data_IF_135833094028
#
_entry.id   IF_135833094028
#
_cell.length_a   1.000
_cell.length_b   1.000
_cell.length_c   1.000
_cell.angle_alpha   90.00
_cell.angle_beta   90.00
_cell.angle_gamma   90.00
#
_symmetry.space_group_name_H-M   'P 1'
#
loop_
_entity.id
_entity.type
_entity.pdbx_description
1 polymer ?
#
# COMPACT_ATOMS: atom_id res chain seq x y z
N UNK A 1 27.27 11.58 1.20
CA UNK A 1 26.78 11.34 -0.33
C UNK A 1 25.79 11.82 -0.14
N UNK A 2 24.84 12.94 -0.96
CA UNK A 2 23.36 13.30 -1.52
C UNK A 2 22.87 11.53 -1.57
N UNK A 3 22.02 11.04 -0.85
CA UNK A 3 21.13 9.90 -1.47
C UNK A 3 20.30 10.50 -2.44
N UNK A 4 20.03 9.46 -3.75
CA UNK A 4 19.19 10.09 -4.32
C UNK A 4 17.87 10.11 -4.12
N UNK A 5 17.27 11.81 -4.17
CA UNK A 5 15.67 11.77 -3.99
C UNK A 5 14.66 11.16 -4.89
N UNK A 6 13.76 10.71 -4.36
CA UNK A 6 12.63 10.26 -5.20
C UNK A 6 12.13 11.49 -5.87
N UNK A 7 11.98 11.70 -6.97
CA UNK A 7 11.35 12.82 -7.83
C UNK A 7 9.93 12.34 -8.78
N UNK A 8 9.49 11.62 -8.38
CA UNK A 8 7.74 11.10 -8.84
C UNK A 8 6.99 11.94 -8.22
N UNK A 9 5.65 11.99 -9.39
CA UNK A 9 4.28 12.61 -8.72
C UNK A 9 4.07 11.90 -7.01
N UNK A 10 4.10 10.67 -7.33
CA UNK A 10 3.22 9.78 -6.21
C UNK A 10 3.75 10.92 -4.91
N UNK A 11 2.58 10.88 -3.93
CA UNK A 11 3.10 11.39 -2.55
C UNK A 11 2.41 10.55 -1.44
N UNK A 12 1.43 9.80 -1.77
CA UNK A 12 0.44 8.58 -1.28
C UNK A 12 0.08 7.13 -1.85
N UNK A 13 0.41 6.12 -1.65
CA UNK A 13 0.14 5.09 -1.77
C UNK A 13 -0.72 4.07 -0.98
N UNK A 14 -2.02 4.41 -1.22
CA UNK A 14 -3.37 3.63 -0.82
C UNK A 14 -3.31 2.06 -0.81
N UNK A 15 -3.53 1.69 0.05
CA UNK A 15 -3.92 0.06 -0.31
C UNK A 15 -5.25 -0.51 0.22
N UNK A 16 -6.05 -1.07 -0.58
CA UNK A 16 -7.13 -2.30 0.14
C UNK A 16 -6.26 -2.89 0.60
N UNK A 17 -7.40 -4.15 1.58
CA UNK A 17 -6.72 -5.13 2.38
C UNK A 17 -6.64 -6.41 2.18
N UNK A 18 -8.61 -6.99 2.06
CA UNK A 18 -8.47 -7.85 1.86
C UNK A 18 -8.03 -8.54 -0.03
N UNK A 19 -7.34 -9.29 -0.15
CA UNK A 19 -6.93 -9.84 -1.62
C UNK A 19 -5.86 -8.77 -1.93
N UNK A 20 -5.25 -8.09 -1.04
CA UNK A 20 -3.97 -6.85 -1.37
C UNK A 20 -2.96 -7.23 -0.04
N UNK A 21 -3.15 -7.10 0.91
CA UNK A 21 -2.42 -7.12 2.13
C UNK A 21 -2.52 -8.76 2.83
N UNK A 22 -3.88 -9.14 2.25
CA UNK A 22 -3.86 -10.56 2.59
C UNK A 22 -4.84 -11.09 1.54
N UNK A 23 -4.55 -12.96 1.77
CA UNK A 23 -4.86 -13.79 0.75
C UNK A 23 -6.24 -13.68 0.54
N UNK A 24 -7.51 -12.74 1.08
CA UNK A 24 -8.61 -12.37 0.69
C UNK A 24 -9.50 -13.26 2.11
N UNK A 25 -8.74 -14.42 2.13
CA UNK A 25 -9.72 -15.07 3.51
C UNK A 25 -10.21 -14.70 4.58
N UNK A 26 -11.13 -14.87 5.34
CA UNK A 26 -11.76 -14.49 6.41
C UNK A 26 -11.57 -15.41 7.36
N UNK A 27 -11.29 -14.80 8.78
CA UNK A 27 -11.34 -16.25 9.92
C UNK A 27 -12.19 -15.45 10.33
N UNK A 28 -13.40 -16.03 10.83
CA UNK A 28 -14.53 -15.39 11.19
C UNK A 28 -14.93 -16.69 12.62
N UNK A 29 -15.45 -15.66 13.67
CA UNK A 29 -15.79 -16.81 14.73
C UNK A 29 -17.43 -16.46 14.90
N UNK A 30 -18.41 -16.41 15.94
CA UNK A 30 -19.78 -15.79 16.55
C UNK A 30 -19.49 -14.47 16.60
N UNK A 31 -17.98 -13.92 17.25
CA UNK A 31 -17.52 -13.03 17.80
C UNK A 31 -17.23 -11.70 16.71
N UNK A 32 -16.97 -12.22 15.28
CA UNK A 32 -16.48 -11.51 13.97
C UNK A 32 -15.30 -11.76 13.80
N UNK A 33 -14.45 -11.10 12.92
CA UNK A 33 -13.44 -11.45 12.55
C UNK A 33 -12.04 -11.62 13.72
N UNK A 34 -11.70 -12.65 13.48
CA UNK A 34 -10.20 -12.80 14.54
C UNK A 34 -8.81 -12.87 14.51
N UNK A 35 -8.66 -13.01 13.46
CA UNK A 35 -7.27 -13.31 12.66
C UNK A 35 -7.05 -12.80 11.46
N UNK A 36 -6.35 -11.96 10.69
CA UNK A 36 -5.56 -11.96 9.54
C UNK A 36 -4.01 -12.31 9.60
N UNK A 37 -3.93 -12.79 8.06
CA UNK A 37 -2.24 -13.14 8.25
C UNK A 37 -1.96 -12.35 6.89
N UNK A 38 -0.81 -11.56 7.74
CA UNK A 38 -0.07 -10.72 6.76
C UNK A 38 1.16 -11.25 5.86
N UNK A 39 1.52 -10.88 5.00
CA UNK A 39 3.08 -10.83 4.27
C UNK A 39 4.18 -10.20 5.31
N UNK A 40 5.49 -10.66 5.95
CA UNK A 40 5.96 -9.33 6.87
C UNK A 40 6.95 -8.49 5.44
N UNK A 41 7.07 -9.17 4.40
CA UNK A 41 7.79 -8.38 3.30
C UNK A 41 7.10 -6.87 3.55
N UNK A 42 5.73 -7.03 3.13
CA UNK A 42 4.75 -5.91 3.29
C UNK A 42 5.53 -4.70 4.26
N UNK A 43 5.32 -4.89 5.35
CA UNK A 43 6.48 -4.22 6.21
C UNK A 43 7.45 -3.20 5.68
N UNK A 44 8.03 -3.67 5.01
CA UNK A 44 9.61 -3.30 4.58
C UNK A 44 8.52 -2.00 3.14
N UNK A 45 7.94 -2.47 2.61
CA UNK A 45 6.92 -1.07 1.70
C UNK A 45 7.01 -0.12 2.30
N UNK A 46 6.39 -0.14 3.36
CA UNK A 46 6.26 1.42 4.02
C UNK A 46 7.05 1.82 4.59
N UNK A 47 8.45 1.34 4.92
CA UNK A 47 9.04 2.17 5.62
C UNK A 47 9.93 2.18 4.52
N UNK A 48 10.16 1.83 2.98
CA UNK A 48 10.56 1.96 1.81
C UNK A 48 10.52 3.29 1.46
N UNK A 49 8.70 3.33 1.14
CA UNK A 49 8.08 4.82 0.77
C UNK A 49 7.86 6.20 2.05
N UNK A 50 8.20 5.34 3.29
CA UNK A 50 8.40 6.66 3.93
C UNK A 50 9.97 7.27 3.78
N UNK A 51 10.93 6.57 3.54
CA UNK A 51 12.68 6.77 3.25
C UNK A 51 12.38 8.09 2.17
N UNK A 52 11.68 7.48 1.39
CA UNK A 52 11.36 8.73 0.65
C UNK A 52 10.58 9.34 -0.02
N UNK A 53 10.06 9.71 1.34
CA UNK A 53 9.02 10.91 1.78
C UNK A 53 7.27 10.71 1.01
N UNK A 54 7.18 9.49 0.83
CA UNK A 54 6.28 8.89 0.33
C UNK A 54 5.66 8.33 1.19
N UNK A 55 4.10 8.99 1.69
CA UNK A 55 3.07 8.21 2.41
C UNK A 55 2.57 6.99 1.77
N UNK A 56 1.68 6.12 3.02
CA UNK A 56 1.46 4.67 2.88
C UNK A 56 0.04 4.94 3.61
N UNK A 57 -1.31 4.50 3.28
CA UNK A 57 -1.96 4.52 4.12
C UNK A 57 -3.02 2.95 3.34
N UNK A 58 -4.26 2.97 4.42
CA UNK A 58 -5.22 2.06 4.07
C UNK A 58 -6.88 2.71 4.13
N UNK A 59 -7.58 1.87 2.72
CA UNK A 59 -8.79 1.94 2.38
C UNK A 59 -9.67 0.60 2.46
N UNK A 60 -9.88 0.14 3.20
CA UNK A 60 -10.44 -1.27 3.77
C UNK A 60 -12.06 -1.25 4.04
N UNK A 61 -13.43 -1.33 3.00
CA UNK A 61 -14.19 -1.84 3.33
C UNK A 61 -14.84 -2.28 4.61
N UNK A 62 -13.59 -2.97 4.96
CA UNK A 62 -13.94 -4.14 6.32
C UNK A 62 -13.08 -3.29 7.67
N UNK A 63 -13.94 -3.74 8.86
CA UNK A 63 -12.78 -3.31 10.26
C UNK A 63 -12.83 -4.38 11.07
N UNK A 64 -11.52 -4.46 11.38
CA UNK A 64 -11.16 -5.82 12.25
C UNK A 64 -10.04 -5.44 13.30
N UNK A 65 -9.63 -5.74 14.33
CA UNK A 65 -8.86 -5.90 15.30
C UNK A 65 -7.46 -6.04 15.08
N UNK A 66 -7.34 -7.11 14.24
CA UNK A 66 -6.36 -7.63 13.61
C UNK A 66 -5.63 -6.66 12.37
N UNK A 67 -6.37 -5.88 11.56
CA UNK A 67 -6.34 -4.97 10.58
C UNK A 67 -5.64 -3.39 11.74
N UNK A 68 -6.44 -3.51 12.56
CA UNK A 68 -6.17 -1.89 13.42
C UNK A 68 -4.73 -2.24 13.81
N UNK A 69 -4.21 -3.11 14.31
CA UNK A 69 -3.09 -3.72 15.36
C UNK A 69 -1.85 -3.56 14.26
N UNK A 70 -2.07 -4.54 12.83
CA UNK A 70 -1.13 -4.34 12.27
C UNK A 70 -1.18 -2.64 11.51
N UNK A 71 -1.73 -2.20 11.24
CA UNK A 71 -1.86 -0.78 10.58
C UNK A 71 -0.60 0.10 11.76
N UNK A 72 -1.61 0.14 13.09
CA UNK A 72 -0.54 1.01 13.94
C UNK A 72 0.89 0.06 13.75
N UNK A 73 1.21 -0.83 13.85
CA UNK A 73 2.71 -1.53 14.12
C UNK A 73 3.74 -1.28 13.18
N UNK A 74 2.87 -0.95 11.58
CA UNK A 74 3.52 -1.01 10.55
C UNK A 74 3.56 0.86 10.56
N UNK A 75 2.86 1.32 10.93
CA UNK A 75 2.93 2.94 11.27
C UNK A 75 2.45 3.62 9.82
N UNK A 76 1.31 2.93 9.17
CA UNK A 76 0.62 3.29 8.41
C UNK A 76 -0.15 5.14 8.49
N UNK A 77 0.36 6.06 7.60
CA UNK A 77 0.19 7.68 7.85
C UNK A 77 -1.50 7.53 7.36
N UNK A 78 -1.90 7.12 6.90
CA UNK A 78 -3.48 6.70 6.89
C UNK A 78 -4.32 5.65 7.13
N UNK A 79 -5.48 5.55 8.07
CA UNK A 79 -6.09 4.65 8.33
C UNK A 79 -7.61 4.58 8.07
N UNK A 80 -8.53 4.14 7.12
CA UNK A 80 -9.71 4.16 7.05
C UNK A 80 -9.79 2.35 6.95
N UNK A 81 -10.79 2.11 7.87
CA UNK A 81 -11.45 1.23 7.27
C UNK A 81 -12.91 0.90 8.15
N UNK A 82 -13.74 -0.18 7.34
CA UNK A 82 -15.58 -0.36 7.42
C UNK A 82 -15.57 0.78 6.37
N UNK A 83 -15.09 0.96 5.52
CA UNK A 83 -15.68 1.75 4.63
C UNK A 83 -16.23 1.42 3.18
N UNK A 84 -17.84 1.50 3.40
CA UNK A 84 -18.77 0.70 2.33
C UNK A 84 -18.45 1.30 0.97
N UNK A 85 -18.81 2.58 0.99
CA UNK A 85 -18.46 3.71 -0.43
C UNK A 85 -16.57 4.03 -0.37
N UNK A 86 -16.10 3.09 -0.44
CA UNK A 86 -14.94 4.00 -0.89
C UNK A 86 -14.39 4.85 -1.71
N UNK A 87 -15.29 5.36 -2.64
CA UNK A 87 -15.15 6.52 -3.85
C UNK A 87 -15.57 7.92 -2.12
N UNK A 88 -16.41 7.96 -1.30
CA UNK A 88 -16.55 8.77 -0.48
C UNK A 88 -15.10 8.49 0.51
N UNK A 89 -14.73 7.72 0.98
CA UNK A 89 -13.51 7.19 1.77
C UNK A 89 -12.16 8.25 0.87
N UNK A 90 -11.90 7.83 -0.26
CA UNK A 90 -11.22 8.21 -0.83
C UNK A 90 -10.90 10.15 -1.07
N UNK A 91 -12.13 10.04 -1.66
CA UNK A 91 -12.32 11.65 -1.26
C UNK A 91 -11.92 12.72 -0.45
N UNK A 92 -12.95 11.84 0.82
CA UNK A 92 -11.87 12.51 2.34
C UNK A 92 -10.54 12.12 2.74
N UNK A 93 -9.82 11.33 2.22
CA UNK A 93 -8.64 11.27 2.34
C UNK A 93 -7.39 12.31 1.31
N UNK A 94 -8.19 12.56 -0.07
CA UNK A 94 -7.60 13.60 -0.69
C UNK A 94 -7.74 14.98 0.04
N UNK A 95 -9.30 15.28 0.70
CA UNK A 95 -9.62 16.76 1.14
C UNK A 95 -8.46 16.62 2.47
N UNK A 96 -8.23 16.16 3.46
CA UNK A 96 -7.72 16.02 4.85
C UNK A 96 -5.82 15.86 4.33
N UNK A 97 -5.40 15.46 3.34
CA UNK A 97 -4.19 15.27 3.20
C UNK A 97 -3.91 16.55 1.93
N UNK A 98 -4.53 17.50 1.41
CA UNK A 98 -4.61 18.11 0.44
C UNK A 98 -3.90 17.51 -1.03
N UNK A 99 -3.99 16.22 -1.44
CA UNK A 99 -3.69 15.66 -2.39
C UNK A 99 -4.62 15.52 -4.14
N UNK A 100 -3.86 15.77 -4.55
CA UNK A 100 -4.67 16.19 -6.14
C UNK A 100 -4.38 14.24 -6.62
N UNK A 101 -5.26 13.85 -7.48
CA UNK A 101 -5.72 12.52 -8.13
C UNK A 101 -3.87 11.95 -8.32
N UNK A 102 -3.30 13.06 -9.68
CA UNK A 102 -2.38 12.51 -9.94
C UNK A 102 -0.84 12.15 -8.85
N UNK A 103 -1.46 12.56 -7.32
CA UNK A 103 -0.40 12.55 -6.70
C UNK A 103 -0.73 11.55 -5.56
N UNK A 104 -1.45 10.66 -6.05
CA UNK A 104 -2.23 9.03 -5.19
C UNK A 104 -1.97 7.50 -6.15
N UNK A 105 -1.55 6.73 -5.46
CA UNK A 105 -1.08 5.29 -6.13
C UNK A 105 -2.45 4.98 -5.40
N UNK A 106 -3.11 3.50 -6.15
CA UNK A 106 -3.90 2.64 -5.26
C UNK A 106 -3.50 1.37 -5.91
N UNK A 107 -4.03 0.57 -4.83
CA UNK A 107 -4.04 -0.59 -5.35
C UNK A 107 -5.16 -1.59 -4.60
N UNK A 108 -5.58 -2.27 -5.32
CA UNK A 108 -7.19 -3.07 -5.31
C UNK A 108 -7.34 -4.34 -6.12
N UNK A 109 -8.23 -4.98 -5.18
CA UNK A 109 -8.22 -6.10 -6.23
C UNK A 109 -9.40 -6.50 -6.63
N UNK A 110 -10.85 -6.18 -6.24
CA UNK A 110 -12.00 -6.41 -6.46
C UNK A 110 -13.18 -5.14 -7.06
N UNK A 111 -14.07 -5.49 -7.65
CA UNK A 111 -14.80 -4.32 -8.01
C UNK A 111 -15.73 -3.32 -7.41
N UNK A 112 -15.37 -3.32 -6.10
CA UNK A 112 -15.70 -2.13 -4.99
C UNK A 112 -14.28 -1.13 -5.06
N UNK A 113 -13.59 -1.35 -5.51
CA UNK A 113 -12.05 -0.49 -6.13
C UNK A 113 -12.26 0.19 -6.88
N UNK A 114 -12.97 -0.04 -8.03
CA UNK A 114 -13.36 0.34 -9.15
C UNK A 114 -13.48 1.72 -9.28
N UNK A 115 -14.20 2.45 -8.46
CA UNK A 115 -14.72 4.05 -8.18
C UNK A 115 -13.00 4.56 -7.92
N UNK A 116 -12.55 3.97 -7.05
CA UNK A 116 -11.40 4.68 -6.56
C UNK A 116 -9.49 4.54 -8.13
N UNK A 117 -9.64 3.44 -8.34
CA UNK A 117 -9.01 2.87 -9.47
C UNK A 117 -9.04 3.94 -10.43
N UNK A 118 -10.19 4.11 -11.17
CA UNK A 118 -10.34 4.89 -12.28
C UNK A 118 -10.23 6.59 -11.95
N UNK A 119 -10.04 6.82 -10.69
CA UNK A 119 -9.45 8.27 -10.33
C UNK A 119 -8.65 8.46 -9.85
N UNK A 120 -7.26 7.85 -9.29
CA UNK A 120 -6.00 8.42 -8.98
C UNK A 120 -5.27 8.12 -10.24
N UNK A 121 -3.74 8.45 -9.61
CA UNK A 121 -2.78 9.00 -11.02
C UNK A 121 -2.12 7.68 -11.06
N UNK A 122 -2.04 6.53 -10.53
CA UNK A 122 -1.76 5.44 -10.71
C UNK A 122 -2.24 4.44 -10.15
N UNK A 123 -2.94 2.91 -10.77
CA UNK A 123 -3.32 1.77 -9.85
C UNK A 123 -2.73 0.73 -10.61
N UNK A 124 -2.81 0.04 -9.19
CA UNK A 124 -2.40 -1.47 -9.45
C UNK A 124 -3.78 -2.40 -9.16
N UNK A 125 -2.94 -3.83 -9.31
CA UNK A 125 -3.58 -5.32 -8.82
C UNK A 125 -2.81 -6.37 -8.36
N UNK A 126 -3.48 -6.93 -7.91
CA UNK A 126 -2.28 -8.27 -7.52
C UNK A 126 -2.73 -9.31 -8.77
N UNK A 127 -1.97 -10.26 -9.13
CA UNK A 127 -1.54 -11.04 -10.21
C UNK A 127 -3.55 -11.84 -10.32
N UNK A 128 -3.73 -12.07 -9.01
CA UNK A 128 -4.82 -12.83 -8.98
C UNK A 128 -6.27 -11.91 -8.50
N UNK A 129 -6.28 -10.61 -8.66
CA UNK A 129 -7.14 -9.97 -8.98
C UNK A 129 -8.43 -10.19 -9.84
N UNK A 130 -9.84 -9.40 -9.40
CA UNK A 130 -10.96 -9.90 -10.64
C UNK A 130 -10.40 -9.17 -11.45
N UNK A 131 -11.12 -10.19 -12.71
CA UNK A 131 -10.99 -10.37 -14.28
C UNK A 131 -10.97 -8.68 -14.95
N UNK A 132 -12.06 -7.89 -14.05
CA UNK A 132 -12.83 -6.55 -14.32
C UNK A 132 -11.54 -5.67 -13.99
N UNK A 133 -10.95 -5.72 -13.04
CA UNK A 133 -9.96 -4.91 -12.30
C UNK A 133 -9.15 -5.05 -12.95
N UNK A 134 -8.07 -6.02 -13.22
CA UNK A 134 -7.07 -6.19 -14.24
C UNK A 134 -7.11 -5.21 -15.59
N UNK A 135 -8.43 -5.43 -16.18
CA UNK A 135 -8.63 -4.59 -17.28
C UNK A 135 -8.43 -2.98 -16.98
N UNK A 136 -9.03 -2.94 -16.19
CA UNK A 136 -9.16 -1.17 -15.78
C UNK A 136 -7.88 -0.27 -14.81
N UNK A 137 -6.33 -1.74 -14.34
CA UNK A 137 -5.46 -0.94 -13.33
C UNK A 137 -4.84 -0.43 -14.64
N UNK A 138 -3.94 0.08 -14.05
CA UNK A 138 -2.79 0.72 -14.79
C UNK A 138 -1.85 -0.74 -15.24
N UNK A 139 -1.74 -1.37 -13.99
CA UNK A 139 -0.21 -2.44 -13.60
C UNK A 139 -1.03 -3.46 -12.88
N UNK A 140 -0.67 -4.92 -13.33
CA UNK A 140 -1.05 -5.88 -12.41
C UNK A 140 0.36 -6.49 -11.94
N UNK A 141 0.75 -6.64 -10.85
CA UNK A 141 2.47 -6.66 -9.85
C UNK A 141 2.34 -8.54 -10.61
N UNK A 142 3.27 -8.89 -10.74
CA UNK A 142 3.49 -10.62 -10.31
C UNK A 142 3.23 -11.29 -8.82
N UNK A 143 2.96 -10.50 -8.13
CA UNK A 143 2.39 -11.23 -6.57
C UNK A 143 0.57 -11.08 -6.44
N UNK A 144 0.46 -12.12 -5.95
CA UNK A 144 -0.80 -12.40 -5.55
C UNK A 144 -1.12 -12.04 -4.13
N UNK A 145 -2.59 -11.41 -3.95
CA UNK A 145 -2.77 -11.54 -2.49
C UNK A 145 -2.26 -11.47 -1.20
N UNK A 146 -1.47 -10.88 -0.57
CA UNK A 146 -1.18 -11.43 0.72
C UNK A 146 0.23 -12.22 0.88
N UNK A 147 1.09 -12.05 -0.65
CA UNK A 147 2.52 -12.66 -0.79
C UNK A 147 3.27 -11.26 -1.14
N UNK A 148 2.93 -10.34 -0.61
CA UNK A 148 4.22 -8.75 -0.65
C UNK A 148 3.84 -8.22 -2.16
N UNK A 149 2.85 -8.18 -1.96
CA UNK A 149 2.10 -6.99 -3.05
C UNK A 149 2.33 -5.09 -3.13
N UNK A 150 2.40 -4.89 -1.51
CA UNK A 150 2.83 -4.04 -1.04
C UNK A 150 4.41 -3.63 -1.23
N UNK A 151 5.17 -4.82 -1.38
CA UNK A 151 6.39 -4.50 -1.41
C UNK A 151 6.95 -4.27 -3.04
N UNK A 152 5.98 -5.08 -3.76
CA UNK A 152 6.43 -4.92 -5.19
C UNK A 152 5.93 -3.83 -5.30
N UNK A 153 4.26 -3.06 -5.52
CA UNK A 153 3.97 -1.42 -5.46
C UNK A 153 5.06 -1.04 -5.43
N UNK A 154 5.52 -0.66 -3.93
CA UNK A 154 6.34 0.27 -3.28
C UNK A 154 7.79 0.64 -4.51
N UNK A 155 8.40 -0.74 -4.81
CA UNK A 155 9.63 -0.78 -5.36
C UNK A 155 9.36 -0.34 -7.14
N UNK A 156 7.90 -0.45 -7.60
CA UNK A 156 7.36 -0.29 -8.93
C UNK A 156 7.19 0.98 -9.25
N UNK A 157 6.32 2.01 -7.89
CA UNK A 157 6.74 3.39 -7.93
C UNK A 157 8.01 3.89 -7.69
N UNK A 158 8.92 3.89 -7.01
CA UNK A 158 10.58 3.70 -7.04
C UNK A 158 11.07 3.84 -8.58
N UNK A 159 11.22 2.80 -8.79
CA UNK A 159 11.75 2.79 -9.71
C UNK A 159 10.89 3.60 -11.22
N UNK A 160 9.52 3.56 -11.18
CA UNK A 160 9.21 4.49 -12.17
C UNK A 160 9.60 5.74 -11.82
N UNK A 161 10.15 6.50 -11.20
CA UNK A 161 10.55 7.82 -11.06
C UNK A 161 12.07 7.56 -11.70
N UNK A 162 12.63 6.86 -11.93
CA UNK A 162 14.00 6.72 -12.68
C UNK A 162 14.84 6.05 -11.45
N UNK A 163 14.59 5.98 -10.20
CA UNK A 163 15.25 5.64 -8.87
C UNK A 163 15.73 4.04 -8.99
N UNK A 164 16.86 3.53 -9.16
CA UNK A 164 17.41 2.00 -9.42
C UNK A 164 17.20 2.02 -7.48
N UNK A 165 17.02 0.28 -8.16
CA UNK A 165 16.41 -0.36 -7.02
C UNK A 165 17.37 -0.19 -5.50
N UNK A 166 18.72 -0.60 -5.90
CA UNK A 166 19.88 -0.57 -4.97
C UNK A 166 19.84 0.85 -4.36
N UNK A 167 19.86 2.06 -5.04
CA UNK A 167 19.56 3.22 -4.41
C UNK A 167 18.31 3.73 -3.62
N UNK A 168 17.17 2.67 -4.23
CA UNK A 168 15.90 3.34 -3.00
C UNK A 168 15.83 2.28 -1.62
N UNK A 169 17.10 1.41 -1.86
CA UNK A 169 16.89 0.45 -0.32
C UNK A 169 17.99 1.85 0.33
N UNK A 170 18.69 1.79 -0.67
CA UNK A 170 20.00 2.77 0.65
C UNK A 170 19.75 3.33 1.69
N UNK A 171 18.72 4.38 1.87
CA UNK A 171 18.46 4.72 3.20
C UNK A 171 17.71 4.07 4.38
N UNK A 172 17.51 2.83 4.07
CA UNK A 172 16.97 1.71 4.85
C UNK A 172 18.00 0.69 5.36
N UNK A 173 19.26 0.43 4.26
CA UNK A 173 20.42 -0.27 4.46
C UNK A 173 21.71 0.70 5.37
N UNK A 174 22.07 1.93 5.21
CA UNK A 174 22.56 3.12 6.07
C UNK A 174 21.89 2.84 7.47
N UNK A 175 20.46 2.74 7.87
CA UNK A 175 20.40 3.17 8.75
C UNK A 175 20.29 2.23 9.76
N UNK A 176 20.34 0.68 8.85
CA UNK A 176 20.39 -0.49 9.66
C UNK A 176 21.65 -1.40 10.12
N UNK A 177 22.70 -0.40 8.85
CA UNK A 177 23.75 -0.97 9.59
C UNK A 177 24.69 0.29 10.15
N UNK A 178 23.85 1.30 10.63
CA UNK A 178 24.72 2.07 11.68
C UNK A 178 24.04 1.71 13.42
N UNK A 179 22.89 0.35 13.01
CA UNK A 179 22.80 -0.07 14.55
C UNK A 179 23.83 -0.85 14.79
N UNK A 180 24.96 -1.19 13.69
CA UNK A 180 25.46 -2.85 14.18
C UNK A 180 26.93 -1.88 14.88
N UNK A 181 27.38 -0.38 14.89
CA UNK A 181 28.57 0.41 15.03
C UNK A 181 28.05 0.25 17.26
N UNK A 182 27.00 0.27 17.42
CA UNK A 182 27.15 0.59 19.05
C UNK A 182 26.91 -0.25 19.71
N UNK A 183 27.84 -1.74 19.61
CA UNK A 183 27.62 -2.55 21.37
C UNK A 183 29.59 -2.55 21.60
#
# INVERSE_FOLDING_TARGET
MNTPAYRGAIRLVLFDVDGVLTDGRLHVTGDGEFMKSFHAKDGIAVALLRAHGIRSGILSGRHSAPLAWRAQQLGFDVFVSGCDDKRAGYARIKAEHALADDAIAYVGDDVNDLPVIESVGVSYAPADAHALVKRRVDYVVARVGGEGVAREVAEHVLLRSGLPLDEAYRPLLDRWGAHDVVQ
#
